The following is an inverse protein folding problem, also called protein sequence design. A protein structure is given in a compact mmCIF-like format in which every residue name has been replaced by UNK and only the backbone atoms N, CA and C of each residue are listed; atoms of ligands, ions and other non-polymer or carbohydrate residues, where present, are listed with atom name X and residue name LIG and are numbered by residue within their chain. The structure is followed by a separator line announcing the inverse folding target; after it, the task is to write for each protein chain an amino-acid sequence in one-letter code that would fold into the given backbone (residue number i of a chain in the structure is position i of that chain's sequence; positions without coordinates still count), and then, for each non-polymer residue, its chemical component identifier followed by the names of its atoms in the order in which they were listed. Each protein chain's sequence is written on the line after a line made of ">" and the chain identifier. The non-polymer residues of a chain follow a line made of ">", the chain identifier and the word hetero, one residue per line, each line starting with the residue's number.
data_IF_098526617885
#
_entry.id   IF_098526617885
#
_cell.length_a   1.000
_cell.length_b   1.000
_cell.length_c   1.000
_cell.angle_alpha   90.00
_cell.angle_beta   90.00
_cell.angle_gamma   90.00
#
_symmetry.space_group_name_H-M   'P 1'
#
loop_
_entity.id
_entity.type
_entity.pdbx_description
1 polymer ?
#
# COMPACT_ATOMS: atom_id res chain seq x y z
N UNK A 1 16.50 4.70 -2.25
CA UNK A 1 17.04 3.76 -2.74
C UNK A 1 17.48 2.80 -1.65
N UNK A 2 18.53 3.02 -1.34
CA UNK A 2 19.50 2.62 -0.74
C UNK A 2 19.15 2.00 0.92
N UNK A 3 18.04 3.42 1.33
CA UNK A 3 17.43 3.39 2.45
C UNK A 3 16.53 2.31 2.97
N UNK A 4 15.52 2.36 1.51
CA UNK A 4 14.41 1.24 1.85
C UNK A 4 15.08 0.07 1.92
N UNK A 5 16.04 -0.26 1.20
CA UNK A 5 16.91 -1.47 1.04
C UNK A 5 17.28 -1.97 2.40
N UNK A 6 18.09 -1.37 3.05
CA UNK A 6 18.56 -0.68 4.67
C UNK A 6 17.03 -0.92 5.49
N UNK A 7 16.33 -0.56 5.33
CA UNK A 7 14.98 -0.44 6.14
C UNK A 7 14.67 -2.13 6.21
N UNK A 8 14.36 -2.77 4.77
CA UNK A 8 13.70 -4.24 4.50
C UNK A 8 14.60 -5.13 5.17
N UNK A 9 16.03 -4.86 5.54
CA UNK A 9 17.19 -5.61 6.09
C UNK A 9 17.18 -5.90 7.38
N UNK A 10 17.02 -4.27 8.08
CA UNK A 10 16.85 -4.11 9.62
C UNK A 10 15.56 -4.69 10.06
N UNK A 11 14.46 -4.68 8.95
CA UNK A 11 12.91 -4.99 9.77
C UNK A 11 13.43 -6.77 9.99
N UNK A 12 13.73 -7.10 8.54
CA UNK A 12 13.55 -8.76 8.59
C UNK A 12 14.75 -9.08 9.72
N UNK A 13 15.97 -8.86 9.84
CA UNK A 13 16.90 -9.19 10.86
C UNK A 13 16.41 -9.58 12.86
N UNK A 14 15.56 -8.15 12.35
CA UNK A 14 14.36 -7.97 14.18
C UNK A 14 12.84 -8.52 13.66
N UNK A 15 12.96 -9.11 13.16
CA UNK A 15 11.25 -10.19 12.88
C UNK A 15 10.27 -9.65 12.88
N UNK A 16 10.74 -8.31 12.41
CA UNK A 16 8.80 -7.32 12.06
C UNK A 16 8.85 -8.13 10.97
N UNK A 17 9.40 -8.54 9.96
CA UNK A 17 8.43 -9.28 9.13
C UNK A 17 9.40 -10.15 7.47
N UNK A 18 8.66 -9.52 6.92
CA UNK A 18 9.43 -9.68 5.35
C UNK A 18 10.51 -8.44 5.08
N UNK A 19 11.66 -9.13 4.12
CA UNK A 19 12.83 -8.47 3.55
C UNK A 19 12.34 -6.92 3.01
N UNK A 20 10.87 -6.04 2.92
CA UNK A 20 10.83 -5.39 2.41
C UNK A 20 10.78 -3.73 2.99
N UNK A 21 10.99 -2.40 2.35
CA UNK A 21 11.42 -1.04 2.74
C UNK A 21 10.75 -0.58 2.06
N UNK A 22 10.70 0.52 2.55
CA UNK A 22 9.84 2.14 1.65
C UNK A 22 10.32 2.80 2.64
N UNK A 23 10.69 4.30 1.72
CA UNK A 23 10.61 5.33 2.30
C UNK A 23 10.30 6.17 0.94
N UNK A 24 9.22 7.45 1.68
CA UNK A 24 8.53 8.16 1.30
C UNK A 24 9.44 9.96 1.39
N UNK A 25 9.91 10.52 -0.23
CA UNK A 25 10.78 11.57 -0.14
C UNK A 25 9.74 12.78 -0.56
N UNK A 26 9.94 13.77 -0.26
CA UNK A 26 9.46 15.12 -1.23
C UNK A 26 10.75 16.09 -0.26
N UNK A 27 10.57 16.78 -2.04
CA UNK A 27 11.75 17.82 -1.92
C UNK A 27 12.91 17.54 -1.98
N UNK A 28 13.24 15.99 -2.27
CA UNK A 28 14.40 15.97 -2.00
C UNK A 28 15.17 14.80 -0.34
N UNK A 29 14.13 15.30 0.67
CA UNK A 29 14.39 14.54 1.45
C UNK A 29 13.09 14.04 2.21
N UNK A 30 13.54 12.66 3.07
CA UNK A 30 12.96 11.65 3.44
C UNK A 30 12.12 11.97 4.45
N UNK A 31 10.64 11.93 3.72
CA UNK A 31 9.49 12.43 4.62
C UNK A 31 9.22 11.60 6.05
N UNK A 32 8.95 10.24 5.45
CA UNK A 32 9.11 9.25 6.22
C UNK A 32 9.82 7.67 5.63
N UNK A 33 9.65 6.50 6.51
CA UNK A 33 10.33 5.54 6.28
C UNK A 33 9.04 4.23 6.82
N UNK A 34 9.90 3.20 5.99
CA UNK A 34 8.18 2.10 6.46
C UNK A 34 9.19 0.79 6.32
N UNK A 35 8.84 -0.29 7.43
CA UNK A 35 9.51 -1.48 6.91
C UNK A 35 8.50 -2.57 7.06
N UNK A 36 8.25 -4.10 6.58
CA UNK A 36 7.71 -4.84 6.35
C UNK A 36 7.33 -5.35 8.03
N UNK A 37 5.85 -4.75 8.33
CA UNK A 37 5.54 -5.34 9.82
C UNK A 37 4.35 -5.99 10.08
N UNK A 38 4.49 -6.91 9.08
CA UNK A 38 3.26 -8.02 8.99
C UNK A 38 3.24 -9.03 10.66
N UNK A 39 4.43 -9.38 10.99
CA UNK A 39 4.16 -10.31 11.86
C UNK A 39 4.39 -9.72 13.30
N UNK A 40 5.27 -8.66 13.53
CA UNK A 40 5.22 -8.21 14.66
C UNK A 40 4.19 -7.08 14.99
N UNK A 41 3.49 -6.36 13.82
CA UNK A 41 1.92 -6.04 14.13
C UNK A 41 0.36 -7.03 14.10
N UNK A 42 0.49 -7.90 13.78
CA UNK A 42 -0.62 -9.08 13.68
C UNK A 42 -1.42 -9.00 12.10
N UNK A 43 -1.09 -7.56 11.33
CA UNK A 43 -1.32 -6.92 10.53
C UNK A 43 -1.15 -7.31 8.88
N UNK A 44 -2.04 -8.03 8.38
CA UNK A 44 -1.26 -8.83 7.32
C UNK A 44 -1.56 -7.33 5.89
N UNK A 45 -2.01 -6.54 6.06
CA UNK A 45 -1.64 -4.77 5.19
C UNK A 45 -0.54 -3.85 5.56
N UNK A 46 0.32 -4.38 6.92
CA UNK A 46 1.45 -3.39 7.23
C UNK A 46 2.54 -3.58 6.40
N UNK A 47 2.51 -3.85 4.96
CA UNK A 47 3.52 -3.92 4.33
C UNK A 47 4.31 -2.65 4.41
N UNK A 48 5.83 -2.46 4.04
CA UNK A 48 6.34 -1.33 4.04
C UNK A 48 5.96 -0.04 3.63
N UNK A 49 5.18 -0.42 2.20
CA UNK A 49 4.82 1.06 1.61
C UNK A 49 3.42 1.49 2.48
N UNK A 50 2.87 0.61 2.79
CA UNK A 50 1.42 1.08 3.88
C UNK A 50 1.66 1.77 4.74
N UNK A 51 3.13 1.12 5.73
CA UNK A 51 3.48 1.82 7.16
C UNK A 51 3.74 3.43 6.45
N UNK A 52 4.81 3.12 5.55
CA UNK A 52 5.76 4.52 4.99
C UNK A 52 4.77 5.71 4.59
N UNK A 53 3.09 5.58 4.12
CA UNK A 53 2.27 5.89 3.36
C UNK A 53 1.48 6.66 4.68
N UNK A 54 0.93 5.43 5.79
CA UNK A 54 0.54 5.94 6.65
C UNK A 54 1.46 6.86 7.51
N UNK A 55 2.28 6.81 7.71
CA UNK A 55 3.55 7.26 8.11
C UNK A 55 3.85 9.30 7.87
N UNK A 56 3.93 8.80 6.75
CA UNK A 56 4.12 10.57 5.92
C UNK A 56 2.86 10.83 5.81
N UNK A 57 1.86 10.38 5.92
CA UNK A 57 0.06 11.54 5.92
C UNK A 57 -0.13 12.00 7.65
N UNK A 58 0.15 11.07 7.88
CA UNK A 58 0.36 11.46 9.80
C UNK A 58 1.10 12.59 9.82
N UNK A 59 2.34 12.70 9.47
CA UNK A 59 3.15 13.76 9.48
C UNK A 59 3.09 14.91 8.71
N UNK A 60 2.04 14.91 7.46
CA UNK A 60 1.71 16.44 6.90
C UNK A 60 0.33 16.38 7.28
N UNK A 61 -0.52 16.06 8.21
CA UNK A 61 -1.89 16.17 8.28
C UNK A 61 -2.81 16.17 6.95
N UNK A 62 -2.31 15.23 6.43
CA UNK A 62 -2.82 15.30 5.27
C UNK A 62 -3.09 13.76 4.44
N UNK A 63 -4.10 13.02 3.72
CA UNK A 63 -4.37 12.18 3.19
C UNK A 63 -3.46 12.16 1.96
N UNK A 64 -3.52 12.83 1.28
CA UNK A 64 -2.65 13.57 0.04
C UNK A 64 -1.10 13.12 -0.12
N UNK A 65 -0.43 12.60 -0.57
CA UNK A 65 0.83 12.65 -0.89
C UNK A 65 1.15 13.63 -1.96
N UNK A 66 0.76 14.50 -2.93
CA UNK A 66 1.37 15.10 -3.75
C UNK A 66 2.67 15.84 -3.76
N UNK A 67 3.46 15.83 -4.96
CA UNK A 67 4.63 15.98 -4.46
C UNK A 67 5.70 15.15 -3.71
N UNK A 68 5.26 14.14 -2.98
CA UNK A 68 6.04 12.82 -3.28
C UNK A 68 6.44 11.80 -3.65
N UNK A 69 7.61 11.54 -3.80
CA UNK A 69 8.09 10.23 -4.51
C UNK A 69 8.03 8.91 -3.38
N UNK A 70 7.90 7.58 -3.71
CA UNK A 70 8.02 6.44 -3.22
C UNK A 70 8.97 5.69 -3.70
N UNK A 71 9.98 5.26 -2.61
CA UNK A 71 11.20 4.16 -2.91
C UNK A 71 10.84 3.07 -2.39
N UNK A 72 10.84 2.16 -3.03
CA UNK A 72 10.45 0.60 -2.18
C UNK A 72 11.56 -0.51 -2.70
N UNK A 73 12.28 -1.09 -1.95
CA UNK A 73 13.02 -2.23 -2.08
C UNK A 73 12.82 -3.18 -3.27
N UNK A 74 11.09 -3.63 -3.36
CA UNK A 74 10.76 -4.07 -4.29
C UNK A 74 9.43 -3.50 -4.95
N UNK A 75 9.05 -4.46 -6.27
CA UNK A 75 7.77 -4.13 -6.75
C UNK A 75 6.45 -3.97 -5.86
N UNK A 76 5.81 -2.39 -6.00
CA UNK A 76 4.85 -3.03 -5.07
C UNK A 76 4.13 -3.76 -5.77
N UNK A 77 3.12 -4.80 -4.66
CA UNK A 77 2.04 -5.51 -4.90
C UNK A 77 0.75 -4.85 -5.06
N UNK A 78 -0.16 -5.63 -5.55
CA UNK A 78 -1.67 -4.75 -5.96
C UNK A 78 -2.21 -3.83 -4.96
N UNK A 79 -2.02 -4.57 -3.54
CA UNK A 79 -2.77 -3.69 -2.18
C UNK A 79 -1.69 -2.38 -2.57
N UNK A 80 -0.24 -2.48 -2.37
CA UNK A 80 0.66 -1.59 -2.08
C UNK A 80 0.51 -0.38 -3.46
N UNK A 81 0.37 -1.04 -4.46
CA UNK A 81 0.06 0.25 -5.73
C UNK A 81 -1.08 0.89 -5.38
N UNK A 82 -2.16 0.24 -4.83
CA UNK A 82 -3.27 0.68 -4.92
C UNK A 82 -3.29 1.96 -3.60
N UNK A 83 -2.61 1.24 -2.69
CA UNK A 83 -2.51 2.27 -1.55
C UNK A 83 -1.84 3.60 -1.78
N UNK A 84 -0.39 3.33 -2.87
CA UNK A 84 0.13 4.40 -3.54
C UNK A 84 -0.93 5.73 -4.55
N UNK A 85 -1.93 5.19 -5.31
CA UNK A 85 -3.09 5.67 -6.19
C UNK A 85 -3.60 6.61 -5.29
N UNK A 86 -4.05 6.18 -3.81
CA UNK A 86 -5.27 6.38 -3.18
C UNK A 86 -4.03 7.53 -2.47
N UNK A 87 -2.90 7.55 -1.72
CA UNK A 87 -2.38 8.33 -1.50
C UNK A 87 -1.67 9.49 -2.46
N UNK A 88 -2.02 9.19 -3.91
CA UNK A 88 -1.91 10.40 -4.97
C UNK A 88 0.11 10.65 -4.77
N UNK A 89 0.65 9.53 -4.52
CA UNK A 89 2.23 9.75 -5.19
C UNK A 89 2.51 10.37 -6.51
N UNK A 90 3.62 10.94 -6.45
CA UNK A 90 3.87 11.45 -8.14
C UNK A 90 4.18 10.66 -8.55
N UNK A 91 5.66 9.79 -8.17
CA UNK A 91 6.05 8.64 -9.06
C UNK A 91 6.79 7.23 -8.13
N UNK A 92 6.71 6.46 -8.59
CA UNK A 92 7.08 5.26 -7.76
C UNK A 92 8.46 4.45 -8.34
N UNK A 93 9.65 4.47 -7.39
CA UNK A 93 11.32 3.94 -7.69
C UNK A 93 10.66 2.33 -7.29
N UNK A 94 11.24 1.01 -7.65
CA UNK A 94 11.20 -0.22 -7.08
C UNK A 94 12.71 -0.46 -7.05
N UNK A 95 12.97 -1.10 -6.89
CA UNK A 95 14.50 -2.10 -6.49
C UNK A 95 14.42 -3.45 -7.47
N UNK A 96 13.56 -4.67 -6.23
CA UNK A 96 13.47 -6.08 -6.79
C UNK A 96 12.93 -6.31 -7.63
N UNK A 97 12.67 -7.03 -8.14
CA UNK A 97 10.84 -7.06 -9.10
C UNK A 97 10.28 -8.26 -8.49
N UNK A 98 8.81 -8.27 -8.88
CA UNK A 98 7.98 -9.42 -8.10
C UNK A 98 8.85 -10.97 -8.13
N UNK A 99 9.75 -11.09 -9.58
CA UNK A 99 10.44 -12.28 -9.91
C UNK A 99 11.09 -12.62 -8.45
N UNK A 100 11.71 -11.81 -8.58
CA UNK A 100 12.50 -11.96 -7.10
C UNK A 100 11.93 -12.04 -5.80
N UNK A 101 10.74 -11.40 -5.61
CA UNK A 101 9.89 -11.81 -4.31
C UNK A 101 9.78 -13.21 -4.51
N UNK A 102 9.00 -13.41 -5.70
CA UNK A 102 8.70 -14.86 -5.89
C UNK A 102 9.88 -15.81 -5.64
N UNK A 103 10.78 -15.76 -6.29
CA UNK A 103 11.97 -16.75 -5.80
C UNK A 103 12.27 -16.94 -4.55
N UNK A 104 12.14 -16.06 -3.68
CA UNK A 104 12.64 -15.43 -2.21
C UNK A 104 11.07 -16.40 -1.18
N UNK A 105 10.12 -16.54 -2.13
CA UNK A 105 9.21 -17.50 -1.35
C UNK A 105 8.63 -16.16 -1.37
N UNK A 106 7.83 -14.98 -1.46
CA UNK A 106 6.84 -14.04 -1.62
C UNK A 106 5.99 -13.80 -2.83
N UNK A 107 5.21 -14.70 -3.29
CA UNK A 107 4.61 -15.30 -4.62
C UNK A 107 3.43 -14.41 -4.45
N UNK A 108 3.04 -13.57 -5.02
CA UNK A 108 1.90 -12.58 -5.15
C UNK A 108 1.24 -12.76 -6.72
N UNK A 109 1.61 -13.73 -7.57
CA UNK A 109 1.18 -13.29 -8.91
C UNK A 109 -0.21 -13.59 -8.81
N UNK A 110 -0.52 -14.39 -8.06
CA UNK A 110 -2.09 -15.00 -7.63
C UNK A 110 -2.67 -13.62 -7.43
N UNK A 111 -2.43 -12.73 -6.97
CA UNK A 111 -3.39 -11.50 -6.34
C UNK A 111 -3.97 -10.92 -7.26
N UNK A 112 -2.44 -10.72 -8.66
CA UNK A 112 -2.60 -9.93 -9.82
C UNK A 112 -4.04 -10.13 -10.41
N UNK A 113 -3.88 -11.81 -11.26
CA UNK A 113 -5.01 -12.10 -11.58
C UNK A 113 -6.62 -12.06 -10.64
N UNK A 114 -6.26 -12.51 -9.58
CA UNK A 114 -7.16 -12.53 -8.61
C UNK A 114 -8.18 -11.25 -8.78
N UNK A 115 -7.62 -9.65 -8.75
CA UNK A 115 -7.97 -8.28 -8.59
C UNK A 115 -8.38 -8.27 -10.17
N UNK A 116 -7.88 -9.06 -11.28
CA UNK A 116 -8.22 -8.82 -12.81
C UNK A 116 -9.75 -9.46 -12.67
N UNK A 117 -9.93 -10.83 -12.43
CA UNK A 117 -10.80 -11.48 -12.05
C UNK A 117 -12.39 -11.08 -11.99
N UNK A 118 -13.40 -11.50 -12.55
CA UNK A 118 -14.64 -11.62 -12.03
C UNK A 118 -15.15 -12.29 -11.58
N UNK A 119 -15.81 -11.20 -10.35
CA UNK A 119 -16.61 -11.77 -9.44
C UNK A 119 -17.04 -13.09 -9.42
N UNK A 120 -17.43 -14.19 -10.03
CA UNK A 120 -17.86 -15.20 -9.82
C UNK A 120 -16.84 -16.28 -9.86
N UNK A 121 -15.47 -15.48 -10.30
CA UNK A 121 -14.27 -16.41 -10.43
C UNK A 121 -12.97 -16.34 -9.71
N UNK A 122 -13.46 -15.18 -8.58
CA UNK A 122 -12.64 -14.89 -7.47
C UNK A 122 -12.75 -16.71 -6.21
N UNK A 123 -11.05 -16.37 -5.89
CA UNK A 123 -11.09 -17.33 -5.42
C UNK A 123 -11.63 -16.94 -3.48
N UNK A 124 -11.94 -15.85 -2.98
CA UNK A 124 -12.79 -15.23 -2.23
C UNK A 124 -13.98 -15.76 -2.63
N UNK A 125 -15.39 -16.04 -2.31
CA UNK A 125 -16.24 -16.16 -2.61
C UNK A 125 -16.85 -14.65 -2.81
N UNK A 126 -17.55 -13.74 -4.05
CA UNK A 126 -17.80 -12.26 -3.38
C UNK A 126 -18.97 -12.14 -4.09
N UNK A 127 -20.39 -12.00 -3.15
CA UNK A 127 -21.29 -11.69 -3.49
C UNK A 127 -22.27 -10.51 -2.87
N UNK A 128 -22.82 -9.83 -4.03
CA UNK A 128 -23.27 -8.68 -3.62
C UNK A 128 -24.81 -8.45 -2.65
N UNK A 129 -24.82 -7.88 -1.54
CA UNK A 129 -25.85 -8.25 -0.60
C UNK A 129 -26.00 -6.28 -0.19
N UNK A 130 -27.41 -6.80 0.11
CA UNK A 130 -28.73 -5.03 0.43
C UNK A 130 -27.82 -4.18 -0.64
N UNK A 131 -27.53 -4.26 -1.70
CA UNK A 131 -27.24 -2.99 -2.68
C UNK A 131 -28.59 -2.21 -2.83
N UNK A 132 -29.72 -2.50 -2.81
CA UNK A 132 -30.46 -1.42 -2.84
C UNK A 132 -30.64 -0.33 -1.39
N UNK A 133 -30.04 -0.86 -0.04
CA UNK A 133 -29.83 -0.50 1.23
C UNK A 133 -28.62 0.65 1.23
N UNK A 134 -27.83 0.43 0.30
CA UNK A 134 -26.46 0.28 0.78
C UNK A 134 -26.44 1.85 -0.68
N UNK A 135 -26.92 1.55 -1.72
CA UNK A 135 -26.92 2.97 -2.89
C UNK A 135 -27.37 3.91 -2.06
N UNK A 136 -28.45 4.49 -1.25
CA UNK A 136 -28.60 6.05 -0.90
C UNK A 136 -27.38 6.43 -0.12
N UNK A 137 -26.71 5.83 0.27
CA UNK A 137 -25.26 6.83 1.50
C UNK A 137 -24.94 7.41 0.66
N UNK A 138 -24.78 7.19 -0.80
CA UNK A 138 -23.56 8.08 -2.47
C UNK A 138 -24.58 9.19 -2.09
N UNK A 139 -25.94 8.96 -2.28
CA UNK A 139 -26.53 10.01 -2.58
C UNK A 139 -26.55 11.23 -0.98
N UNK A 140 -26.55 10.48 0.24
CA UNK A 140 -26.31 11.09 1.09
C UNK A 140 -24.73 12.05 1.54
N UNK A 141 -23.74 11.01 1.21
CA UNK A 141 -22.69 11.72 0.87
C UNK A 141 -22.50 12.80 -0.33
N UNK A 142 -23.58 13.10 -1.32
CA UNK A 142 -23.43 13.86 -2.23
C UNK A 142 -23.70 15.19 -1.40
N UNK A 143 -25.02 15.12 -0.71
CA UNK A 143 -25.83 15.98 -0.02
C UNK A 143 -25.39 16.37 0.80
N UNK A 144 -23.96 15.85 1.54
CA UNK A 144 -23.12 16.72 2.87
C UNK A 144 -22.67 17.66 2.35
N UNK A 145 -22.73 18.89 2.77
CA UNK A 145 -22.45 20.26 2.55
C UNK A 145 -20.99 20.06 3.02
N UNK A 146 -20.76 19.39 3.74
CA UNK A 146 -18.86 19.23 4.66
C UNK A 146 -18.30 18.64 4.03
N UNK A 147 -18.95 17.62 2.99
CA UNK A 147 -17.95 16.66 2.64
C UNK A 147 -16.57 16.64 2.00
N UNK A 148 -15.35 15.99 2.06
CA UNK A 148 -13.92 16.17 1.97
C UNK A 148 -14.49 15.23 1.12
N UNK A 149 -13.80 15.64 -0.83
CA UNK A 149 -13.44 14.30 -1.59
C UNK A 149 -12.27 13.77 -1.40
N UNK A 150 -12.01 12.59 -1.78
CA UNK A 150 -10.55 11.90 -1.46
C UNK A 150 -10.45 10.86 -2.88
#
# INVERSE_FOLDING_TARGET
>A
MRRAISLGREGMLNGAGGPFGCVIVRAGQILAEGNNRVLVSHDPTAHAEVVAIRAACARIGHFELRGCDLYTSCEPCPMCLGAANWARVDRIFFAATREDAAAGGFDDEWLYREVAAPLASRRIPTTPLLRHEATPLFQEWLAKADRTPY
#
